data_IF_021974229976
#
_entry.id   IF_021974229976
#
_cell.length_a   1.000
_cell.length_b   1.000
_cell.length_c   1.000
_cell.angle_alpha   90.00
_cell.angle_beta   90.00
_cell.angle_gamma   90.00
#
_symmetry.space_group_name_H-M   'P 1'
#
loop_
_entity.id
_entity.type
_entity.pdbx_description
1 polymer ?
#
# COMPACT_ATOMS: atom_id res chain seq x y z
N UNK A 1 6.81 6.05 40.36
CA UNK A 1 6.07 6.74 39.49
C UNK A 1 6.55 6.44 38.06
N UNK A 2 5.53 6.11 37.37
CA UNK A 2 5.87 6.06 35.66
C UNK A 2 5.73 7.50 35.24
N UNK A 3 6.73 7.35 34.28
CA UNK A 3 7.11 8.58 33.75
C UNK A 3 6.27 8.73 32.32
N UNK A 4 5.91 10.08 32.84
CA UNK A 4 4.30 10.10 31.71
C UNK A 4 5.52 10.52 30.20
N UNK A 5 4.73 9.71 29.03
CA UNK A 5 5.30 9.30 28.20
C UNK A 5 5.22 10.30 27.09
N UNK A 6 6.20 11.43 26.45
CA UNK A 6 5.52 12.56 25.94
C UNK A 6 5.74 12.07 24.36
N UNK A 7 4.21 12.33 23.67
CA UNK A 7 3.82 12.00 22.62
C UNK A 7 4.29 13.12 21.61
N UNK A 8 6.03 13.39 21.17
CA UNK A 8 6.65 14.49 20.52
C UNK A 8 6.34 13.96 19.20
N UNK A 9 4.92 14.59 19.03
CA UNK A 9 4.39 14.74 17.44
C UNK A 9 5.31 15.76 16.50
N UNK A 10 6.42 15.19 15.99
CA UNK A 10 7.34 16.05 15.29
C UNK A 10 6.54 16.55 13.83
N UNK A 11 5.10 16.61 13.92
CA UNK A 11 4.57 17.73 13.03
C UNK A 11 4.22 19.12 13.58
N UNK A 12 4.97 19.78 12.55
CA UNK A 12 4.99 21.01 13.01
C UNK A 12 3.74 21.48 13.34
N UNK A 13 3.08 22.37 14.58
CA UNK A 13 2.05 23.15 15.05
C UNK A 13 0.87 23.58 14.16
N UNK A 14 1.96 24.04 13.02
CA UNK A 14 0.84 25.04 11.56
C UNK A 14 0.59 24.73 11.01
N UNK A 15 1.11 22.76 10.63
CA UNK A 15 0.19 22.11 9.89
C UNK A 15 -0.94 21.40 10.73
N UNK A 16 -0.97 21.65 11.90
CA UNK A 16 -2.29 20.98 12.75
C UNK A 16 -3.71 21.84 12.82
N UNK A 17 -2.99 22.94 12.46
CA UNK A 17 -4.49 24.06 12.46
C UNK A 17 -5.13 23.57 11.59
N UNK A 18 -6.83 23.95 12.51
CA UNK A 18 -7.75 23.75 12.21
C UNK A 18 -8.26 24.90 10.94
N UNK A 19 -9.36 25.02 10.41
CA UNK A 19 -9.46 25.76 9.24
C UNK A 19 -9.37 27.14 9.61
N UNK A 20 -10.33 27.25 10.50
CA UNK A 20 -10.33 29.20 11.05
C UNK A 20 -9.11 29.75 11.34
N UNK A 21 -8.17 28.38 12.30
CA UNK A 21 -7.04 28.82 12.82
C UNK A 21 -5.94 29.57 11.37
N UNK A 22 -5.84 28.52 10.32
CA UNK A 22 -5.31 28.88 8.95
C UNK A 22 -5.66 30.19 8.74
N UNK A 23 -6.97 30.02 8.32
CA UNK A 23 -7.31 31.63 7.54
C UNK A 23 -7.17 32.82 8.67
N UNK A 24 -6.97 32.33 9.88
CA UNK A 24 -6.40 33.78 10.92
C UNK A 24 -4.98 33.91 10.68
N UNK A 25 -4.45 32.96 10.73
CA UNK A 25 -2.65 33.49 10.29
C UNK A 25 -2.38 33.58 9.11
N UNK A 26 -3.48 33.26 8.11
CA UNK A 26 -2.98 33.15 6.30
C UNK A 26 -3.01 34.36 6.46
N UNK A 27 -3.58 35.07 6.79
CA UNK A 27 -3.43 36.50 6.59
C UNK A 27 -1.95 37.44 6.32
N UNK A 28 -1.41 37.23 8.12
CA UNK A 28 -0.16 37.87 8.22
C UNK A 28 1.23 37.04 6.98
N UNK A 29 0.59 35.36 6.85
CA UNK A 29 1.52 34.45 6.32
C UNK A 29 1.64 34.70 4.38
N UNK A 30 0.47 35.34 3.99
CA UNK A 30 0.43 35.45 2.72
C UNK A 30 1.19 37.18 2.56
N UNK A 31 1.17 37.93 3.57
CA UNK A 31 1.60 39.23 3.55
C UNK A 31 3.15 39.06 3.27
N UNK A 32 3.63 38.35 4.20
CA UNK A 32 5.45 38.10 4.10
C UNK A 32 5.81 36.81 3.12
N UNK A 33 4.65 36.30 2.35
CA UNK A 33 4.72 34.98 1.13
C UNK A 33 4.78 35.53 -0.14
N UNK A 34 4.68 37.09 -0.04
CA UNK A 34 4.30 37.37 -1.57
C UNK A 34 5.06 36.95 -2.20
N UNK A 35 4.70 36.72 -3.77
CA UNK A 35 5.33 35.86 -4.59
C UNK A 35 5.00 34.69 -5.40
N UNK A 36 5.68 34.29 -6.46
CA UNK A 36 5.11 33.10 -7.23
C UNK A 36 5.01 32.06 -6.61
N UNK A 37 3.66 30.75 -6.96
CA UNK A 37 2.27 29.93 -6.91
C UNK A 37 2.39 29.85 -5.04
N UNK A 38 1.49 30.94 -5.04
CA UNK A 38 0.78 31.11 -3.35
C UNK A 38 0.10 30.07 -3.39
N UNK A 39 -0.63 29.59 -3.79
CA UNK A 39 -1.51 28.07 -3.43
C UNK A 39 -0.67 27.10 -3.19
N UNK A 40 0.35 26.80 -4.24
CA UNK A 40 1.29 25.84 -4.05
C UNK A 40 2.10 26.00 -2.28
N UNK A 41 2.69 27.75 -1.90
CA UNK A 41 3.46 27.66 -0.97
C UNK A 41 2.46 27.59 0.19
N UNK A 42 1.25 27.83 0.06
CA UNK A 42 0.27 27.87 1.29
C UNK A 42 -0.12 26.24 1.68
N UNK A 43 -0.20 25.36 0.51
CA UNK A 43 -0.32 24.24 0.47
C UNK A 43 0.74 23.40 1.32
N UNK A 44 2.04 23.63 1.16
CA UNK A 44 2.98 23.44 1.77
C UNK A 44 3.31 23.97 3.27
N UNK A 45 2.70 24.80 3.55
CA UNK A 45 3.05 25.60 4.82
C UNK A 45 2.37 25.09 6.14
N UNK A 46 0.22 25.03 5.61
CA UNK A 46 -0.58 24.71 6.04
C UNK A 46 -0.14 23.28 6.48
N UNK A 47 0.14 22.43 5.42
CA UNK A 47 0.04 20.93 5.33
C UNK A 47 -1.89 20.68 4.62
N UNK A 48 -2.38 21.36 3.31
CA UNK A 48 -3.41 21.27 3.10
C UNK A 48 -3.16 20.62 2.07
N UNK A 49 -4.40 20.42 1.26
CA UNK A 49 -4.15 20.03 -0.53
C UNK A 49 -4.27 21.56 -0.96
N UNK A 50 -3.64 21.23 -2.54
CA UNK A 50 -4.02 22.81 -3.16
C UNK A 50 -5.17 23.24 -3.87
N UNK A 51 -6.73 22.39 -3.34
CA UNK A 51 -7.68 23.06 -3.79
C UNK A 51 -8.12 23.82 -2.33
N UNK A 52 -8.18 23.33 -1.25
CA UNK A 52 -8.12 23.68 -0.11
C UNK A 52 -7.76 25.16 -0.44
N UNK A 53 -6.24 24.98 -0.53
CA UNK A 53 -4.95 26.29 -0.80
C UNK A 53 -6.08 27.15 -1.37
N UNK A 54 -6.49 26.80 -2.44
CA UNK A 54 -7.23 28.02 -3.61
C UNK A 54 -8.31 28.45 -2.93
N UNK A 55 -9.28 27.51 -2.42
CA UNK A 55 -10.13 27.92 -1.26
C UNK A 55 -10.40 29.10 -0.52
N UNK A 56 -8.67 28.52 0.27
CA UNK A 56 -8.93 28.81 1.52
C UNK A 56 -8.41 30.73 1.01
N UNK A 57 -7.58 30.86 -0.14
CA UNK A 57 -7.03 32.08 -0.30
C UNK A 57 -8.20 33.07 -0.96
N UNK A 58 -8.59 32.63 -1.43
CA UNK A 58 -10.60 33.14 -2.19
C UNK A 58 -10.72 33.65 -1.23
N UNK A 59 -11.80 32.91 0.04
CA UNK A 59 -11.62 33.41 0.77
C UNK A 59 -10.50 34.95 1.58
N UNK A 60 -10.01 34.93 1.16
CA UNK A 60 -8.56 35.88 1.44
C UNK A 60 -8.86 37.25 0.70
N UNK A 61 -9.64 37.00 -0.61
CA UNK A 61 -9.56 37.96 -1.63
C UNK A 61 -8.56 37.95 -2.88
N UNK A 62 -7.97 36.55 -2.82
CA UNK A 62 -7.10 36.54 -3.83
C UNK A 62 -8.02 35.75 -5.23
N UNK A 63 -7.18 36.28 -6.13
CA UNK A 63 -8.14 35.57 -7.33
C UNK A 63 -7.06 34.57 -8.55
N UNK A 64 -7.77 33.90 -8.58
CA UNK A 64 -7.05 32.87 -9.14
C UNK A 64 -7.79 32.63 -10.51
N UNK A 65 -7.02 32.48 -11.94
CA UNK A 65 -7.85 31.99 -13.39
C UNK A 65 -7.89 30.72 -13.15
N UNK A 66 -9.29 30.44 -13.53
CA UNK A 66 -10.16 29.22 -14.04
C UNK A 66 -9.22 28.34 -14.60
N UNK A 67 -8.70 28.06 -15.47
CA UNK A 67 -8.11 27.14 -16.04
C UNK A 67 -6.93 26.70 -15.06
N UNK A 68 -6.32 27.36 -14.13
CA UNK A 68 -5.65 26.99 -13.21
C UNK A 68 -6.41 25.67 -12.26
N UNK A 69 -7.83 26.18 -11.94
CA UNK A 69 -8.19 25.30 -10.83
C UNK A 69 -8.73 24.08 -11.65
N UNK A 70 -8.96 24.22 -12.94
CA UNK A 70 -9.21 22.88 -14.05
C UNK A 70 -8.25 21.91 -14.28
N UNK A 71 -6.80 22.91 -14.18
CA UNK A 71 -5.58 22.22 -14.07
C UNK A 71 -5.49 21.47 -12.88
N UNK A 72 -5.48 21.77 -12.19
CA UNK A 72 -5.43 21.28 -10.09
C UNK A 72 -6.59 19.84 -9.74
N UNK A 73 -7.85 20.38 -10.78
CA UNK A 73 -8.87 19.31 -10.39
C UNK A 73 -8.13 18.24 -11.01
N UNK A 74 -8.04 18.32 -12.29
CA UNK A 74 -7.59 16.89 -13.80
C UNK A 74 -6.38 16.43 -12.73
N UNK A 75 -5.67 17.10 -12.01
CA UNK A 75 -4.26 16.35 -11.34
C UNK A 75 -4.58 15.13 -10.46
N UNK A 76 -5.62 16.07 -9.39
CA UNK A 76 -6.17 15.42 -7.93
C UNK A 76 -6.58 14.26 -8.42
N UNK A 77 -7.70 14.02 -9.47
CA UNK A 77 -8.22 12.94 -10.36
C UNK A 77 -7.38 12.27 -11.06
N UNK A 78 -6.47 11.99 -11.61
CA UNK A 78 -5.04 11.35 -12.14
C UNK A 78 -4.46 10.88 -11.05
N UNK A 79 -4.21 11.44 -9.93
CA UNK A 79 -3.65 11.03 -9.33
C UNK A 79 -4.03 10.16 -8.37
N UNK A 80 -5.54 10.18 -8.18
CA UNK A 80 -6.48 9.37 -7.14
C UNK A 80 -6.90 8.18 -8.31
N UNK A 81 -6.74 7.96 -9.47
CA UNK A 81 -6.61 6.77 -10.73
C UNK A 81 -5.99 5.99 -10.68
N UNK A 82 -4.28 6.99 -10.68
CA UNK A 82 -3.21 5.76 -10.68
C UNK A 82 -3.31 5.24 -9.45
N UNK A 83 -3.74 6.15 -8.44
CA UNK A 83 -3.32 5.00 -7.25
C UNK A 83 -4.71 3.80 -6.42
N UNK A 84 -6.03 4.31 -7.13
CA UNK A 84 -6.84 2.82 -7.57
C UNK A 84 -6.01 1.68 -8.30
N UNK A 85 -5.60 2.14 -9.67
CA UNK A 85 -5.13 1.37 -10.54
C UNK A 85 -3.83 0.76 -9.76
N UNK A 86 -2.54 1.02 -9.11
CA UNK A 86 -1.99 0.24 -8.14
C UNK A 86 -2.36 -0.51 -7.57
N UNK A 87 -3.57 -0.25 -6.92
CA UNK A 87 -4.41 -1.15 -5.75
C UNK A 87 -4.89 -2.05 -6.08
N UNK A 88 -5.57 -2.09 -7.44
CA UNK A 88 -5.71 -3.42 -8.40
C UNK A 88 -4.80 -4.48 -8.89
N UNK A 89 -3.59 -3.48 -9.04
CA UNK A 89 -2.62 -4.34 -10.15
C UNK A 89 -1.82 -5.25 -9.08
N UNK A 90 -2.22 -4.15 -7.31
CA UNK A 90 -1.20 -4.99 -6.34
C UNK A 90 -2.52 -6.49 -6.20
N UNK A 91 -3.82 -6.42 -5.68
CA UNK A 91 -4.59 -7.06 -5.76
C UNK A 91 -4.77 -8.64 -7.10
N UNK A 92 -4.51 -8.27 -7.92
CA UNK A 92 -4.74 -9.54 -9.10
C UNK A 92 -3.26 -10.03 -8.88
N UNK A 93 -1.99 -9.41 -8.54
CA UNK A 93 -0.79 -10.13 -8.49
C UNK A 93 -0.72 -11.09 -6.98
N UNK A 94 -1.69 -10.34 -5.82
CA UNK A 94 -1.79 -11.91 -4.98
C UNK A 94 -2.90 -12.67 -5.10
N UNK A 95 -3.99 -12.65 -6.17
CA UNK A 95 -5.07 -13.31 -6.63
C UNK A 95 -4.14 -14.73 -7.41
N UNK A 96 -3.39 -13.86 -8.70
CA UNK A 96 -2.26 -14.88 -9.22
C UNK A 96 -1.86 -16.43 -8.33
N UNK A 97 -1.04 -16.20 -7.59
CA UNK A 97 0.10 -16.81 -6.96
C UNK A 97 -1.05 -18.12 -5.52
N UNK A 98 -2.05 -17.52 -5.37
CA UNK A 98 -3.13 -18.42 -4.64
C UNK A 98 -3.99 -19.25 -5.55
N UNK A 99 -4.44 -18.91 -5.90
CA UNK A 99 -5.74 -19.57 -7.28
C UNK A 99 -5.12 -20.34 -8.39
N UNK A 100 -3.87 -19.94 -8.94
CA UNK A 100 -3.26 -20.61 -10.04
C UNK A 100 -2.33 -21.92 -9.71
N UNK A 101 -1.93 -22.05 -8.56
CA UNK A 101 -1.04 -23.01 -8.41
C UNK A 101 -1.82 -23.78 -7.44
N UNK A 102 -1.26 -25.06 -7.54
CA UNK A 102 -1.63 -26.25 -6.66
C UNK A 102 -0.51 -26.54 -5.29
N UNK A 103 0.51 -26.02 -5.87
CA UNK A 103 1.91 -26.31 -4.98
C UNK A 103 3.01 -25.31 -5.66
N UNK A 104 3.48 -24.43 -4.70
CA UNK A 104 4.36 -23.05 -4.82
C UNK A 104 5.84 -24.11 -4.38
N UNK A 105 6.40 -24.42 -5.67
CA UNK A 105 7.99 -24.87 -5.06
C UNK A 105 9.16 -23.79 -4.96
N UNK A 106 8.90 -22.83 -5.64
CA UNK A 106 9.58 -21.56 -4.86
C UNK A 106 9.71 -20.35 -5.52
N UNK A 107 10.30 -19.27 -5.20
CA UNK A 107 9.94 -17.69 -6.14
C UNK A 107 11.32 -17.72 -7.02
N UNK A 108 11.28 -17.11 -8.29
CA UNK A 108 12.76 -16.69 -8.79
C UNK A 108 13.20 -15.66 -8.29
N UNK A 109 14.31 -14.95 -8.74
CA UNK A 109 15.21 -13.77 -8.19
C UNK A 109 13.89 -12.70 -8.38
N UNK A 110 12.84 -12.68 -9.50
CA UNK A 110 12.56 -11.66 -9.61
C UNK A 110 10.87 -11.50 -8.95
N UNK A 111 10.59 -12.35 -7.47
CA UNK A 111 9.70 -12.74 -6.92
C UNK A 111 8.15 -13.28 -7.96
N UNK A 112 8.80 -13.67 -8.89
CA UNK A 112 7.44 -14.57 -9.77
C UNK A 112 6.94 -16.15 -9.08
N UNK A 113 6.65 -16.42 -8.90
CA UNK A 113 6.25 -17.74 -7.90
C UNK A 113 6.01 -19.14 -9.28
N UNK A 114 6.70 -20.10 -8.74
CA UNK A 114 6.57 -21.30 -10.09
C UNK A 114 6.52 -22.58 -8.97
N UNK A 115 5.74 -23.49 -9.97
CA UNK A 115 4.77 -24.62 -9.15
C UNK A 115 4.22 -25.23 -10.09
N UNK A 116 3.49 -26.66 -9.07
CA UNK A 116 2.76 -27.50 -9.97
C UNK A 116 1.23 -26.37 -9.85
N UNK A 117 0.76 -26.27 -10.87
CA UNK A 117 -0.55 -25.63 -11.48
C UNK A 117 -1.93 -26.28 -11.21
N UNK A 118 -2.93 -25.76 -10.67
CA UNK A 118 -4.13 -27.06 -10.75
C UNK A 118 -4.05 -27.91 -11.88
N UNK A 119 -4.09 -27.20 -13.01
CA UNK A 119 -4.34 -27.96 -14.19
C UNK A 119 -3.58 -29.11 -14.60
N UNK A 120 -2.76 -28.87 -14.24
CA UNK A 120 -1.06 -30.26 -14.16
C UNK A 120 -1.73 -31.37 -13.17
N UNK A 121 -2.17 -30.93 -12.00
CA UNK A 121 -2.54 -31.74 -11.04
C UNK A 121 -3.82 -32.25 -11.41
N UNK A 122 -4.44 -31.98 -12.62
CA UNK A 122 -5.74 -32.68 -12.75
C UNK A 122 -5.39 -33.35 -14.02
N UNK A 123 -4.75 -33.38 -14.67
CA UNK A 123 -4.47 -33.73 -16.04
C UNK A 123 -3.02 -35.18 -15.38
N UNK A 124 -2.25 -35.01 -14.40
CA UNK A 124 -1.28 -36.21 -14.04
C UNK A 124 -2.00 -36.99 -13.22
N UNK A 125 -3.56 -36.73 -12.48
CA UNK A 125 -4.03 -37.46 -11.69
C UNK A 125 -5.07 -38.66 -12.74
N UNK A 126 -5.52 -38.21 -14.80
CA UNK A 126 -5.83 -38.68 -15.67
C UNK A 126 -4.51 -40.06 -15.89
N UNK A 127 -3.11 -39.61 -16.41
CA UNK A 127 -2.12 -40.48 -16.88
C UNK A 127 -1.19 -41.57 -15.15
N UNK A 128 -1.10 -41.06 -13.98
CA UNK A 128 -0.55 -41.97 -13.01
C UNK A 128 -1.38 -42.36 -12.37
N UNK A 129 -2.32 -43.64 -12.34
CA UNK A 129 -2.98 -44.05 -10.82
C UNK A 129 -2.37 -44.05 -9.59
N UNK A 130 -2.35 -43.36 -8.56
CA UNK A 130 -2.17 -43.68 -7.53
C UNK A 130 -1.33 -44.42 -6.81
N UNK A 131 -0.44 -44.39 -6.80
CA UNK A 131 0.41 -45.91 -6.04
C UNK A 131 0.00 -46.16 -4.63
N UNK A 132 -0.84 -47.23 -4.87
CA UNK A 132 -1.22 -47.09 -3.36
C UNK A 132 -0.25 -47.82 -2.74
N UNK A 133 -0.38 -47.34 -1.49
CA UNK A 133 0.94 -47.77 -0.29
C UNK A 133 1.19 -49.14 -0.39
N UNK A 134 2.46 -49.64 -0.46
CA UNK A 134 2.58 -51.70 -0.34
C UNK A 134 2.11 -51.87 0.99
N UNK A 135 1.17 -53.00 0.54
CA UNK A 135 0.68 -53.68 1.33
C UNK A 135 1.87 -55.59 1.74
N UNK A 136 2.56 -54.55 2.26
CA UNK A 136 3.49 -55.43 3.09
C UNK A 136 3.66 -55.92 4.84
N UNK A 137 2.90 -56.94 4.98
CA UNK A 137 2.86 -56.04 5.93
C UNK A 137 4.17 -57.38 6.73
N UNK A 138 5.33 -56.80 6.59
CA UNK A 138 6.57 -57.47 6.79
C UNK A 138 6.53 -57.34 8.15
N UNK A 139 6.17 -58.88 9.13
CA UNK A 139 6.53 -58.85 10.45
C UNK A 139 8.10 -59.03 10.68
N UNK A 140 9.05 -57.81 11.08
CA UNK A 140 10.21 -57.79 11.43
C UNK A 140 10.17 -58.35 13.23
N UNK A 141 10.50 -59.98 13.31
CA UNK A 141 11.00 -60.24 13.83
C UNK A 141 12.59 -60.55 14.76
N UNK A 142 12.68 -59.01 15.20
CA UNK A 142 13.76 -58.26 15.92
C UNK A 142 13.93 -59.60 16.90
N UNK A 143 14.55 -60.10 17.54
CA UNK A 143 14.93 -61.22 18.36
C UNK A 143 15.84 -59.96 19.39
N UNK A 144 15.77 -59.83 20.85
CA UNK A 144 15.91 -59.03 21.76
C UNK A 144 17.64 -59.20 22.52
N UNK A 145 17.55 -60.61 21.88
CA UNK A 145 19.14 -60.92 22.17
C UNK A 145 20.61 -60.07 20.94
N UNK A 146 20.12 -59.71 19.80
CA UNK A 146 20.96 -58.99 19.27
C UNK A 146 21.29 -57.93 19.40
N UNK A 147 20.76 -56.56 20.31
CA UNK A 147 21.38 -55.78 21.04
C UNK A 147 23.24 -55.77 21.70
N UNK A 148 23.71 -55.43 21.35
CA UNK A 148 24.73 -55.04 22.31
C UNK A 148 25.18 -54.03 23.52
N UNK A 149 24.88 -54.64 24.57
CA UNK A 149 25.19 -53.24 25.91
C UNK A 149 26.14 -52.62 25.88
#
# INVERSE_FOLDING_TARGET
MAKKKHNTNNTPRRKRYNRRDRLQNAKKWAEQNNGNNLAKRYSKWFGVDLNCAITELEMLGYKFKQSYKEQVKKSLEARQKQKEKRKRDKEQVEDFGEDMFYFVAGYTENGVPFGLTREEMEEGAETFPILQPPKSKNHFNINDDDFPF
#
